data_IF_714053386248
#
_entry.id   IF_714053386248
#
_cell.length_a   1.000
_cell.length_b   1.000
_cell.length_c   1.000
_cell.angle_alpha   90.00
_cell.angle_beta   90.00
_cell.angle_gamma   90.00
#
_symmetry.space_group_name_H-M   'P 1'
#
loop_
_entity.id
_entity.type
_entity.pdbx_description
1 polymer ?
#
# COMPACT_ATOMS: atom_id res chain seq x y z
N UNK A 1 25.65 13.12 4.89
CA UNK A 1 24.24 12.53 5.06
C UNK A 1 23.38 13.83 4.41
N UNK A 2 21.90 13.38 3.46
CA UNK A 2 21.54 14.00 4.14
C UNK A 2 20.40 14.13 4.58
N UNK A 3 20.18 14.50 5.72
CA UNK A 3 19.06 14.79 6.70
C UNK A 3 17.73 15.02 6.15
N UNK A 4 16.92 13.95 6.63
CA UNK A 4 15.49 14.36 6.33
C UNK A 4 15.20 15.28 7.17
N UNK A 5 14.29 16.40 6.08
CA UNK A 5 13.38 17.18 6.89
C UNK A 5 12.61 17.57 7.95
N UNK A 6 12.45 18.22 8.39
CA UNK A 6 11.24 17.88 10.31
C UNK A 6 9.86 17.44 9.74
N UNK A 7 9.50 18.09 8.14
CA UNK A 7 7.71 17.25 7.96
C UNK A 7 8.23 15.90 7.62
N UNK A 8 9.28 15.77 6.99
CA UNK A 8 9.38 14.70 6.29
C UNK A 8 9.69 13.50 7.23
N UNK A 9 10.61 14.01 8.60
CA UNK A 9 10.89 13.46 9.73
C UNK A 9 9.55 12.81 10.22
N UNK A 10 8.45 13.68 10.18
CA UNK A 10 7.20 13.54 11.02
C UNK A 10 6.60 12.25 10.51
N UNK A 11 6.36 12.18 9.01
CA UNK A 11 5.94 11.24 8.04
C UNK A 11 6.14 10.12 8.40
N UNK A 12 7.87 9.74 8.67
CA UNK A 12 8.54 8.73 9.03
C UNK A 12 8.34 7.98 10.37
N UNK A 13 8.22 9.16 11.48
CA UNK A 13 7.96 8.55 12.58
C UNK A 13 6.48 7.81 12.34
N UNK A 14 5.92 8.84 11.73
CA UNK A 14 4.23 8.06 12.07
C UNK A 14 4.03 7.00 11.49
N UNK A 15 4.93 6.52 9.74
CA UNK A 15 5.14 5.36 9.63
C UNK A 15 5.58 4.30 10.01
N UNK A 16 6.79 4.59 10.70
CA UNK A 16 7.52 3.61 11.66
C UNK A 16 6.88 3.10 12.30
N UNK A 17 5.68 3.47 13.35
CA UNK A 17 4.67 3.70 13.79
C UNK A 17 3.75 2.86 13.76
N UNK A 18 3.17 2.90 12.76
CA UNK A 18 1.84 2.20 11.81
C UNK A 18 2.49 0.80 11.16
N UNK A 19 3.78 0.54 10.74
CA UNK A 19 4.65 -0.46 10.31
C UNK A 19 4.55 -1.62 11.97
N UNK A 20 5.04 -0.93 12.96
CA UNK A 20 5.07 -2.35 14.29
C UNK A 20 3.59 -2.59 14.56
N UNK A 21 2.37 -1.10 14.51
CA UNK A 21 1.25 -1.40 14.58
C UNK A 21 0.65 -2.74 13.59
N UNK A 22 1.17 -2.77 12.30
CA UNK A 22 1.08 -3.75 11.32
C UNK A 22 1.18 -5.24 11.39
N UNK A 23 2.24 -5.15 12.18
CA UNK A 23 3.63 -6.12 12.27
C UNK A 23 2.87 -6.87 13.76
N UNK A 24 3.04 -6.16 14.70
CA UNK A 24 1.99 -6.97 15.73
C UNK A 24 0.76 -7.23 15.90
N UNK A 25 0.00 -6.92 14.47
CA UNK A 25 -1.61 -6.95 14.15
C UNK A 25 -1.18 -8.64 13.42
N UNK A 26 0.08 -8.92 12.88
CA UNK A 26 0.27 -10.29 12.66
C UNK A 26 0.19 -10.09 10.65
N UNK A 27 -0.15 -8.81 10.25
CA UNK A 27 -0.27 -8.23 9.15
C UNK A 27 0.89 -8.51 7.89
N UNK A 28 2.28 -8.08 8.66
CA UNK A 28 3.92 -8.19 7.97
C UNK A 28 4.36 -9.64 8.40
N UNK A 29 4.08 -11.01 8.37
CA UNK A 29 4.74 -12.14 8.38
C UNK A 29 5.84 -12.14 8.25
N UNK A 30 7.27 -12.46 9.12
CA UNK A 30 8.78 -12.53 8.66
C UNK A 30 9.12 -11.20 8.24
N UNK A 31 9.44 -11.07 6.92
CA UNK A 31 9.91 -10.13 6.92
C UNK A 31 9.13 -9.39 5.91
N UNK A 32 8.59 -9.98 5.85
CA UNK A 32 7.05 -9.54 4.41
C UNK A 32 6.93 -7.70 4.62
N UNK A 33 6.22 -7.20 3.83
CA UNK A 33 5.61 -6.15 3.38
C UNK A 33 6.58 -5.20 2.97
N UNK A 34 6.25 -3.61 2.70
CA UNK A 34 7.13 -2.70 1.68
C UNK A 34 6.05 -1.18 1.93
N UNK A 35 7.05 -0.16 2.06
CA UNK A 35 6.20 0.75 2.35
C UNK A 35 6.66 2.24 2.02
N UNK A 36 6.42 3.29 1.22
CA UNK A 36 6.81 4.35 1.00
C UNK A 36 6.12 5.60 1.12
N UNK A 37 6.80 6.41 1.52
CA UNK A 37 6.06 8.22 1.14
C UNK A 37 6.98 8.78 0.33
N UNK A 38 6.10 9.34 -0.75
CA UNK A 38 6.78 10.47 -1.17
C UNK A 38 7.32 11.85 -0.07
N UNK A 39 8.55 12.59 -0.30
CA UNK A 39 8.90 13.80 0.37
C UNK A 39 7.99 14.83 0.19
N UNK A 40 7.53 16.02 1.61
CA UNK A 40 6.87 17.10 1.59
C UNK A 40 7.81 17.52 1.19
N UNK A 41 9.12 17.76 1.16
CA UNK A 41 10.18 19.24 0.42
C UNK A 41 10.51 18.91 -0.43
N UNK A 42 10.76 17.45 -1.13
CA UNK A 42 11.05 17.69 -2.09
C UNK A 42 10.31 16.77 -2.86
N UNK A 43 9.62 17.24 -4.26
CA UNK A 43 8.92 16.93 -4.95
C UNK A 43 9.47 15.58 -5.90
N UNK A 44 10.70 15.32 -5.53
CA UNK A 44 11.65 14.38 -6.81
C UNK A 44 11.97 13.02 -6.12
N UNK A 45 11.76 13.24 -4.55
CA UNK A 45 12.17 12.65 -3.61
C UNK A 45 10.80 11.75 -3.12
N UNK A 46 11.35 10.30 -3.17
CA UNK A 46 10.64 8.97 -2.02
C UNK A 46 11.33 8.50 -1.01
N UNK A 47 10.90 8.29 -0.03
CA UNK A 47 11.25 7.25 0.85
C UNK A 47 10.63 5.73 0.86
N UNK A 48 11.52 5.15 0.52
CA UNK A 48 11.47 3.46 0.21
C UNK A 48 11.48 2.59 1.52
N UNK A 49 11.11 1.87 2.29
CA UNK A 49 11.28 1.01 2.77
C UNK A 49 12.57 -0.38 2.80
N UNK A 50 13.72 -0.29 3.61
CA UNK A 50 14.77 -0.99 2.98
C UNK A 50 14.44 -2.71 3.27
N UNK A 51 14.63 -3.50 1.94
CA UNK A 51 14.59 -4.43 1.95
C UNK A 51 15.08 -5.23 3.19
N UNK A 52 14.24 -7.18 3.20
CA UNK A 52 14.79 -7.91 4.39
C UNK A 52 15.07 -7.03 5.87
N UNK A 53 14.58 -6.03 6.18
CA UNK A 53 14.13 -5.56 7.54
C UNK A 53 13.50 -6.29 8.44
N UNK A 54 13.45 -6.67 9.66
CA UNK A 54 12.15 -7.51 10.32
C UNK A 54 11.48 -5.85 10.83
N UNK A 55 10.16 -6.42 10.50
CA UNK A 55 9.19 -5.11 10.76
C UNK A 55 9.03 -4.57 12.39
N UNK A 56 9.07 -5.47 13.41
CA UNK A 56 9.19 -5.03 14.55
C UNK A 56 10.19 -4.97 15.27
N UNK A 57 11.49 -4.42 14.46
CA UNK A 57 12.52 -3.74 14.29
C UNK A 57 12.75 -2.75 13.88
N UNK A 58 11.73 -1.98 12.55
CA UNK A 58 11.80 -0.93 11.56
C UNK A 58 12.20 0.38 12.06
N UNK A 59 12.72 0.86 12.19
CA UNK A 59 13.32 2.44 12.07
C UNK A 59 13.74 3.42 11.30
N UNK A 60 13.60 4.98 11.37
CA UNK A 60 13.80 5.65 10.19
C UNK A 60 14.96 5.53 9.53
N UNK A 61 15.73 4.90 10.28
CA UNK A 61 17.04 4.34 9.18
C UNK A 61 17.32 3.55 8.18
N UNK A 62 15.54 2.79 8.22
CA UNK A 62 15.10 1.47 7.98
C UNK A 62 14.68 2.48 6.26
N UNK A 63 13.90 3.61 6.24
CA UNK A 63 13.61 4.05 4.97
C UNK A 63 14.78 4.89 4.10
N UNK A 64 14.78 4.59 3.21
CA UNK A 64 16.28 4.56 1.81
C UNK A 64 15.67 5.79 0.34
N UNK A 65 15.92 6.92 0.50
CA UNK A 65 15.70 7.83 -0.16
C UNK A 65 15.81 7.51 -1.36
N UNK A 66 14.99 7.41 -2.24
CA UNK A 66 15.40 7.39 -3.76
C UNK A 66 14.62 8.45 -4.62
N UNK A 67 15.06 8.24 -5.82
CA UNK A 67 14.28 9.07 -6.66
C UNK A 67 13.09 8.79 -7.40
N UNK A 68 12.30 9.51 -7.77
CA UNK A 68 10.94 9.53 -8.41
C UNK A 68 11.00 8.32 -9.46
N UNK A 69 12.14 8.53 -9.83
CA UNK A 69 12.63 7.23 -11.17
C UNK A 69 13.43 5.66 -10.51
N UNK A 70 13.17 5.55 -9.11
CA UNK A 70 13.42 4.54 -8.35
C UNK A 70 14.91 4.18 -8.76
N UNK A 71 15.82 5.48 -8.49
CA UNK A 71 17.28 5.27 -8.38
C UNK A 71 17.71 5.90 -6.79
N UNK A 72 18.82 5.11 -6.16
CA UNK A 72 19.29 5.92 -5.17
C UNK A 72 19.85 6.60 -5.19
N UNK A 73 19.37 7.32 -3.76
CA UNK A 73 20.06 8.74 -3.63
C UNK A 73 21.36 8.38 -2.69
N UNK A 74 21.58 7.68 -2.41
CA UNK A 74 22.48 6.68 -1.00
C UNK A 74 22.98 4.85 -1.47
N UNK A 75 23.94 5.29 -2.00
CA UNK A 75 24.64 4.34 -2.20
C UNK A 75 24.70 2.75 -1.39
N UNK A 76 24.56 1.56 -1.61
CA UNK A 76 24.62 0.56 -0.86
C UNK A 76 23.97 0.48 0.01
N UNK A 77 22.56 0.70 -0.32
CA UNK A 77 21.24 0.72 0.73
C UNK A 77 20.60 -0.34 -0.65
N UNK A 78 19.71 -1.31 -0.34
CA UNK A 78 18.93 -2.17 -0.96
C UNK A 78 17.67 -2.19 -0.39
N UNK A 79 16.64 -1.22 -1.71
CA UNK A 79 14.86 -1.76 -1.44
C UNK A 79 14.43 -2.91 -1.99
N UNK A 80 12.79 -2.89 -1.72
CA UNK A 80 12.44 -3.89 -2.31
C UNK A 80 11.95 -4.03 -4.14
N UNK A 81 11.96 -5.56 -4.37
CA UNK A 81 12.07 -5.52 -6.04
C UNK A 81 10.64 -4.98 -6.52
N UNK A 82 9.71 -4.71 -5.20
CA UNK A 82 8.05 -4.56 -5.43
C UNK A 82 7.73 -2.72 -5.89
N UNK A 83 8.99 -2.05 -4.98
CA UNK A 83 9.37 -0.83 -5.24
C UNK A 83 8.86 -0.58 -7.00
N UNK A 84 9.25 -0.99 -7.70
CA UNK A 84 8.28 -1.14 -8.99
C UNK A 84 7.21 -0.83 -9.10
N UNK A 85 6.02 -1.62 -8.13
CA UNK A 85 4.88 -0.96 -7.75
C UNK A 85 4.48 0.29 -7.26
N UNK A 86 5.16 0.18 -6.47
CA UNK A 86 5.34 1.83 -5.61
C UNK A 86 5.27 3.14 -6.48
N UNK A 87 6.36 2.82 -7.39
CA UNK A 87 7.21 3.80 -8.52
C UNK A 87 5.61 3.97 -9.51
N UNK A 88 5.48 2.93 -10.15
CA UNK A 88 3.90 2.94 -10.87
C UNK A 88 2.75 3.95 -10.43
N UNK A 89 2.35 3.26 -8.74
CA UNK A 89 1.46 3.53 -8.26
C UNK A 89 1.49 5.58 -8.22
N UNK A 90 2.68 5.75 -7.83
CA UNK A 90 2.67 7.51 -7.68
C UNK A 90 2.74 7.99 -8.88
N UNK A 91 2.89 7.18 -10.27
CA UNK A 91 2.82 7.58 -11.23
C UNK A 91 1.66 8.03 -12.00
N UNK A 92 0.70 6.79 -11.24
CA UNK A 92 -0.86 6.69 -11.73
C UNK A 92 -1.76 7.53 -10.97
N UNK A 93 -1.37 7.44 -9.55
CA UNK A 93 -2.51 8.17 -8.70
C UNK A 93 -2.00 9.32 -7.93
N UNK A 94 -3.06 10.14 -7.40
CA UNK A 94 -2.14 11.13 -6.56
C UNK A 94 -1.86 10.77 -4.97
N UNK A 95 -1.03 9.57 -4.50
CA UNK A 95 -0.41 8.97 -3.74
C UNK A 95 0.34 9.53 -3.11
N UNK A 96 0.61 10.43 -1.99
CA UNK A 96 1.32 10.60 -0.99
C UNK A 96 2.38 9.43 0.11
N UNK A 97 1.36 8.47 0.27
CA UNK A 97 1.91 7.42 1.13
C UNK A 97 1.70 5.86 0.13
N UNK A 98 2.65 4.79 0.33
CA UNK A 98 2.11 3.46 -0.06
C UNK A 98 1.96 2.67 0.56
N UNK A 99 1.35 1.33 1.49
CA UNK A 99 1.50 0.55 2.21
C UNK A 99 1.28 -0.90 1.51
N UNK A 100 2.06 -1.32 1.40
CA UNK A 100 1.78 -2.75 1.26
C UNK A 100 2.12 -4.09 2.29
N UNK A 101 1.23 -5.34 2.02
CA UNK A 101 1.53 -5.86 2.99
C UNK A 101 0.38 -7.45 3.13
N UNK A 102 0.63 -8.62 4.30
CA UNK A 102 0.03 -9.80 3.89
C UNK A 102 -0.87 -9.87 4.52
N UNK A 103 -1.87 -9.26 4.80
CA UNK A 103 -2.81 -9.46 5.58
C UNK A 103 -3.74 -10.62 4.86
N UNK A 104 -4.32 -11.70 5.97
CA UNK A 104 -4.59 -13.03 5.86
C UNK A 104 -5.76 -13.30 5.49
N UNK A 105 -6.76 -11.79 5.19
CA UNK A 105 -7.51 -11.71 5.11
C UNK A 105 -7.94 -10.84 3.50
N UNK A 106 -7.12 -10.78 3.27
CA UNK A 106 -6.77 -10.06 1.91
C UNK A 106 -6.51 -11.46 0.60
N UNK A 107 -5.87 -12.79 1.24
CA UNK A 107 -5.72 -13.66 0.66
C UNK A 107 -7.23 -14.56 0.75
N UNK A 108 -7.61 -14.69 1.48
CA UNK A 108 -8.97 -15.59 2.01
C UNK A 108 -10.26 -14.52 1.15
N UNK A 109 -9.85 -13.13 0.87
CA UNK A 109 -10.97 -12.27 -0.12
C UNK A 109 -10.32 -12.95 -1.60
N UNK A 110 -9.67 -12.52 -1.93
CA UNK A 110 -8.70 -12.71 -3.29
C UNK A 110 -9.34 -14.16 -3.79
N UNK A 111 -9.36 -15.67 -2.73
CA UNK A 111 -9.51 -16.73 -2.99
C UNK A 111 -10.83 -17.28 -3.03
N UNK A 112 -12.05 -16.28 -2.15
CA UNK A 112 -13.33 -16.54 -2.22
C UNK A 112 -13.69 -15.79 -3.69
N UNK A 113 -13.46 -15.22 -4.68
CA UNK A 113 -13.49 -14.90 -6.00
C UNK A 113 -12.17 -15.34 -6.96
N UNK A 114 -12.34 -15.97 -7.06
CA UNK A 114 -10.77 -16.61 -7.89
C UNK A 114 -11.29 -16.31 -9.39
N UNK A 115 -12.33 -16.27 -9.97
CA UNK A 115 -12.87 -15.85 -11.30
C UNK A 115 -13.20 -14.20 -11.56
N UNK A 116 -13.28 -13.16 -10.58
CA UNK A 116 -13.12 -12.25 -10.47
C UNK A 116 -11.66 -10.67 -10.63
N UNK A 117 -12.14 -10.08 -11.86
CA UNK A 117 -10.84 -9.10 -11.89
C UNK A 117 -10.86 -8.46 -10.71
N UNK A 118 -11.94 -7.52 -10.61
CA UNK A 118 -12.48 -6.88 -9.02
C UNK A 118 -13.35 -7.27 -8.22
N UNK A 119 -13.71 -6.80 -6.68
CA UNK A 119 -14.77 -6.32 -6.07
C UNK A 119 -15.57 -4.87 -5.88
N UNK A 120 -16.45 -5.24 -5.92
CA UNK A 120 -17.16 -3.95 -5.68
C UNK A 120 -17.85 -4.02 -4.32
N UNK A 121 -17.51 -3.09 -3.12
CA UNK A 121 -18.50 -3.32 -1.62
C UNK A 121 -19.03 -2.05 -1.40
N UNK A 122 -20.42 -1.92 -1.24
CA UNK A 122 -21.32 -0.98 -1.02
C UNK A 122 -22.26 -1.16 -0.03
N UNK A 123 -22.98 -0.08 0.28
CA UNK A 123 -23.90 -0.55 1.52
C UNK A 123 -23.50 -0.81 3.07
N UNK A 124 -22.44 -0.58 3.50
CA UNK A 124 -21.25 -0.40 4.51
C UNK A 124 -21.34 1.49 4.61
N UNK A 125 -21.47 2.00 6.18
CA UNK A 125 -20.70 3.37 6.22
C UNK A 125 -19.24 3.35 6.02
N UNK A 126 -18.26 2.23 6.28
CA UNK A 126 -17.31 2.80 6.55
C UNK A 126 -16.58 2.97 4.76
N UNK A 127 -17.32 2.78 3.56
CA UNK A 127 -16.98 3.04 2.46
C UNK A 127 -16.67 4.75 2.29
N UNK A 128 -17.32 5.48 3.10
CA UNK A 128 -16.73 6.82 3.51
C UNK A 128 -15.74 6.93 4.04
N UNK A 129 -14.63 5.71 4.11
CA UNK A 129 -12.93 6.07 4.60
C UNK A 129 -12.68 6.38 3.17
N UNK A 130 -12.95 6.34 2.38
CA UNK A 130 -12.51 6.45 0.89
C UNK A 130 -13.01 8.07 0.19
N UNK A 131 -11.87 8.62 -0.32
CA UNK A 131 -12.14 10.33 -0.79
C UNK A 131 -13.17 10.08 -1.90
N UNK A 132 -14.66 11.14 -1.86
CA UNK A 132 -15.15 11.12 -2.84
C UNK A 132 -16.91 10.49 -2.55
N UNK A 133 -16.21 9.48 -1.57
CA UNK A 133 -17.29 8.67 -1.02
C UNK A 133 -18.02 9.55 0.20
N UNK A 134 -19.54 9.45 0.24
CA UNK A 134 -20.02 10.61 1.36
C UNK A 134 -21.22 10.00 1.78
N UNK A 135 -21.96 8.82 1.06
CA UNK A 135 -22.74 7.89 1.32
C UNK A 135 -22.89 6.61 1.43
N UNK A 136 -23.14 5.94 1.75
CA UNK A 136 -22.85 4.27 2.18
C UNK A 136 -23.57 3.12 1.08
N UNK A 137 -24.24 3.95 0.46
CA UNK A 137 -24.28 3.73 -1.11
C UNK A 137 -23.49 3.81 -2.14
N UNK A 138 -22.39 4.36 -2.01
CA UNK A 138 -21.24 5.05 -2.68
C UNK A 138 -20.27 3.65 -2.37
N UNK A 139 -19.15 3.36 -3.31
CA UNK A 139 -18.61 1.82 -2.99
C UNK A 139 -16.95 2.05 -3.32
N UNK A 140 -16.35 1.03 -2.63
CA UNK A 140 -14.91 0.62 -3.35
C UNK A 140 -14.64 -0.22 -3.94
N UNK A 141 -13.51 0.19 -5.05
CA UNK A 141 -13.62 -1.08 -5.65
C UNK A 141 -11.86 -1.31 -5.41
N UNK A 142 -12.12 -2.82 -5.25
CA UNK A 142 -10.70 -3.54 -4.85
C UNK A 142 -10.51 -4.35 -6.31
N UNK A 143 -9.41 -3.89 -7.27
CA UNK A 143 -8.67 -4.47 -8.33
C UNK A 143 -8.14 -5.92 -7.84
N UNK A 144 -8.35 -7.03 -8.53
CA UNK A 144 -7.34 -8.15 -8.60
C UNK A 144 -6.34 -8.36 -9.43
N UNK A 145 -5.23 -8.70 -9.06
CA UNK A 145 -4.03 -9.07 -10.18
C UNK A 145 -3.52 -10.11 -9.32
N UNK A 146 -3.00 -11.48 -11.11
CA UNK A 146 -2.41 -12.49 -10.91
C UNK A 146 -1.09 -12.54 -10.20
N UNK A 147 -0.22 -13.29 -9.53
CA UNK A 147 0.81 -13.11 -8.81
C UNK A 147 1.66 -13.35 -9.65
N UNK A 148 2.92 -12.69 -9.77
CA UNK A 148 4.16 -13.10 -11.05
C UNK A 148 5.29 -12.38 -10.29
N UNK A 149 6.55 -12.99 -10.90
CA UNK A 149 7.43 -12.60 -10.89
C UNK A 149 7.63 -11.16 -11.93
N UNK A 150 7.26 -11.37 -12.71
CA UNK A 150 7.31 -9.77 -13.59
C UNK A 150 7.03 -8.93 -13.03
N UNK A 151 7.18 -8.02 -12.07
CA UNK A 151 6.48 -6.85 -11.46
C UNK A 151 6.30 -5.83 -12.19
N UNK A 152 7.37 -5.56 -13.52
CA UNK A 152 7.43 -4.63 -14.49
C UNK A 152 6.14 -4.44 -15.66
N UNK A 153 6.17 -5.81 -15.78
CA UNK A 153 4.58 -6.30 -16.41
C UNK A 153 3.22 -6.07 -15.54
N UNK A 154 3.31 -6.54 -14.60
CA UNK A 154 2.32 -5.73 -13.40
C UNK A 154 1.75 -4.63 -13.11
N UNK A 155 3.43 -3.93 -12.98
CA UNK A 155 3.09 -2.38 -13.21
C UNK A 155 2.65 -1.56 -13.97
N UNK A 156 2.86 -2.15 -15.69
CA UNK A 156 2.41 -1.83 -16.84
C UNK A 156 0.77 -1.87 -17.06
N UNK A 157 0.77 -3.22 -16.28
CA UNK A 157 -1.24 -3.47 -16.69
C UNK A 157 -2.00 -2.80 -15.74
N UNK A 158 -1.56 -2.73 -13.85
CA UNK A 158 -2.39 -2.06 -13.27
C UNK A 158 -2.40 -0.64 -13.85
N UNK A 159 -1.39 -0.09 -14.16
CA UNK A 159 -1.58 1.02 -15.16
C UNK A 159 -2.23 1.60 -15.98
N UNK A 160 -2.61 0.55 -17.01
CA UNK A 160 -3.21 0.46 -17.98
C UNK A 160 -5.08 0.13 -17.62
N UNK A 161 -5.26 -0.37 -16.43
CA UNK A 161 -6.61 -1.02 -16.12
C UNK A 161 -7.23 0.72 -15.32
N UNK A 162 -6.57 1.04 -14.80
CA UNK A 162 -6.84 2.44 -14.43
C UNK A 162 -7.49 3.14 -14.55
N UNK A 163 -8.36 3.64 -15.98
CA UNK A 163 -9.18 4.24 -16.11
C UNK A 163 -11.06 4.11 -15.43
N UNK A 164 -10.62 3.19 -14.70
CA UNK A 164 -12.08 3.33 -13.58
C UNK A 164 -12.79 3.73 -12.60
N UNK A 165 -12.33 4.86 -12.37
CA UNK A 165 -12.77 5.45 -11.22
C UNK A 165 -12.06 4.99 -9.39
N UNK A 166 -12.91 5.13 -8.54
CA UNK A 166 -12.04 5.85 -7.00
C UNK A 166 -11.50 4.55 -6.68
N UNK A 167 -10.37 4.49 -6.99
CA UNK A 167 -9.39 2.78 -6.52
C UNK A 167 -8.30 3.34 -5.84
N UNK A 168 -8.52 2.98 -4.45
CA UNK A 168 -7.40 3.03 -3.44
C UNK A 168 -6.74 2.04 -2.99
N UNK A 169 -6.50 0.85 -3.58
CA UNK A 169 -6.43 -0.59 -3.58
C UNK A 169 -6.01 -1.34 -4.41
N UNK A 170 -5.41 -2.55 -4.28
CA UNK A 170 -5.43 -4.05 -5.41
C UNK A 170 -4.75 -4.95 -4.56
N UNK A 171 -5.63 -5.98 -5.12
CA UNK A 171 -4.86 -7.35 -4.10
C UNK A 171 -3.92 -7.87 -5.09
N UNK A 172 -3.22 -8.89 -5.05
CA UNK A 172 -2.01 -9.71 -5.63
C UNK A 172 -2.60 -11.02 -5.24
N UNK A 173 -3.30 -12.10 -6.08
CA UNK A 173 -3.55 -12.92 -5.68
C UNK A 173 -2.97 -13.63 -5.06
N UNK A 174 -2.96 -14.39 -3.70
CA UNK A 174 -1.50 -15.45 -3.51
C UNK A 174 -0.54 -14.74 -2.73
N UNK A 175 -0.57 -13.00 -2.84
CA UNK A 175 0.22 -12.60 -2.67
C UNK A 175 -0.20 -11.48 -1.67
N UNK A 176 -0.78 -10.39 -1.41
CA UNK A 176 -0.93 -9.29 -0.70
C UNK A 176 -2.25 -8.11 -1.21
N UNK A 177 -2.30 -7.13 0.17
CA UNK A 177 -2.60 -5.82 -0.30
C UNK A 177 -1.94 -5.22 -0.39
N UNK A 178 -2.19 -4.33 -1.68
CA UNK A 178 -1.15 -2.13 -0.94
C UNK A 178 -2.51 -1.84 -1.58
N UNK A 179 -2.40 -0.76 -0.82
CA UNK A 179 -2.89 0.53 -0.97
C UNK A 179 -2.73 1.76 -0.47
N UNK A 180 -3.14 2.74 -1.02
CA UNK A 180 -2.27 4.16 -0.74
C UNK A 180 -3.42 5.19 0.03
N UNK A 181 -3.11 6.39 0.14
CA UNK A 181 -3.34 7.95 0.81
C UNK A 181 -2.89 9.12 0.31
N UNK A 182 -3.56 9.96 -0.04
CA UNK A 182 -2.54 11.55 -0.18
C UNK A 182 -1.18 11.63 1.33
N UNK A 183 -1.53 10.96 2.35
CA UNK A 183 -0.20 11.16 3.47
C UNK A 183 -0.09 9.50 4.07
N UNK A 184 0.66 9.11 5.12
CA UNK A 184 0.76 8.03 6.11
C UNK A 184 -0.83 8.01 6.76
N UNK A 185 -1.19 8.95 7.41
CA UNK A 185 -2.21 9.39 8.10
C UNK A 185 -3.76 8.65 7.68
N UNK A 186 -3.71 9.48 5.81
CA UNK A 186 -5.20 8.71 4.73
C UNK A 186 -4.61 7.29 4.73
N UNK A 187 -3.40 6.71 4.12
CA UNK A 187 -3.02 5.61 3.79
C UNK A 187 -3.52 4.52 4.87
N UNK A 188 -3.32 4.79 6.22
CA UNK A 188 -3.57 4.10 7.51
C UNK A 188 -4.99 3.81 7.52
N UNK A 189 -5.88 5.00 7.29
CA UNK A 189 -7.13 4.85 7.08
C UNK A 189 -7.95 4.18 6.12
N UNK A 190 -7.48 3.70 4.99
CA UNK A 190 -7.89 2.88 4.01
C UNK A 190 -7.15 1.52 4.11
N UNK A 191 -5.91 1.64 4.53
CA UNK A 191 -6.07 0.23 5.26
C UNK A 191 -6.55 -0.45 6.50
N UNK A 192 -7.44 -0.14 7.06
CA UNK A 192 -7.93 -0.48 8.11
C UNK A 192 -9.59 -0.60 7.63
N UNK A 193 -9.80 0.45 6.50
CA UNK A 193 -11.53 0.38 6.45
C UNK A 193 -11.17 -1.02 5.66
N UNK A 194 -10.20 -1.14 4.43
CA UNK A 194 -10.27 -2.28 3.67
C UNK A 194 -9.81 -3.70 4.15
N UNK A 195 -9.46 -3.87 5.05
CA UNK A 195 -9.05 -5.01 6.24
C UNK A 195 -10.37 -5.85 6.65
N UNK A 196 -11.16 -4.56 7.57
CA UNK A 196 -12.24 -4.24 8.11
C UNK A 196 -13.70 -4.75 6.84
N UNK A 197 -13.54 -4.25 5.85
CA UNK A 197 -14.58 -4.70 4.86
C UNK A 197 -14.88 -5.90 4.03
N UNK A 198 -13.18 -6.14 4.06
CA UNK A 198 -13.12 -7.92 3.64
C UNK A 198 -13.21 -8.57 4.52
N UNK A 199 -12.82 -8.52 5.86
CA UNK A 199 -13.56 -9.61 6.79
C UNK A 199 -15.32 -9.46 6.90
N UNK A 200 -15.47 -8.29 6.89
CA UNK A 200 -17.15 -8.41 7.11
C UNK A 200 -17.46 -9.33 5.95
N UNK A 201 -17.31 -9.14 4.21
CA UNK A 201 -17.31 -9.75 3.38
C UNK A 201 -17.36 -11.47 2.82
N UNK A 202 -16.41 -11.80 4.47
CA UNK A 202 -15.88 -13.24 4.21
C UNK A 202 -16.86 -13.85 5.50
N UNK A 203 -17.25 -12.49 6.60
CA UNK A 203 -17.71 -13.20 7.52
C UNK A 203 -19.43 -13.76 7.07
N UNK A 204 -19.89 -13.21 5.80
CA UNK A 204 -21.08 -13.51 5.07
C UNK A 204 -21.47 -14.81 4.56
N UNK A 205 -20.17 -15.21 4.57
CA UNK A 205 -19.66 -16.40 3.38
C UNK A 205 -20.09 -17.96 4.20
N UNK A 206 -19.91 -17.42 5.57
CA UNK A 206 -19.76 -18.43 6.22
C UNK A 206 -21.25 -18.83 6.74
#
# INVERSE_FOLDING_TARGET
MNQMTAPDRSQAEFLVELIHQLAEGGELPATSGNFSFKSLEDPNKIYLSESGVDKERFSIENLVPVTTKGELIEAGRKVSDESALHLMTYRAFEAGCILHGHPVEALHFADLYPNKTEIKISGLELVKAFAGNTDHNDSVIIPFYKNTQDLNTLATQIAGDWKKGHIFAFIIQGHGLTCWGNDVAEAKKHWQALTYLMDYELAKGL
#
